data_IF_961695964155
#
_entry.id   IF_961695964155
#
_cell.length_a   1.000
_cell.length_b   1.000
_cell.length_c   1.000
_cell.angle_alpha   90.00
_cell.angle_beta   90.00
_cell.angle_gamma   90.00
#
_symmetry.space_group_name_H-M   'P 1'
#
loop_
_entity.id
_entity.type
_entity.pdbx_description
1 polymer ?
#
# COMPACT_ATOMS: atom_id res chain seq x y z
N UNK A 1 2.41 0.95 6.65
CA UNK A 1 2.09 1.64 8.00
C UNK A 1 0.52 1.65 7.79
N UNK A 2 -0.15 1.36 8.85
CA UNK A 2 -1.38 1.70 9.08
C UNK A 2 -1.68 2.77 10.25
N UNK A 3 -2.80 3.45 9.51
CA UNK A 3 -3.23 5.11 10.33
C UNK A 3 -4.50 4.35 10.03
N UNK A 4 -5.61 5.30 11.44
CA UNK A 4 -6.60 4.99 11.75
C UNK A 4 -7.06 6.81 12.03
N UNK A 5 -7.84 7.20 10.87
CA UNK A 5 -8.18 7.94 10.53
C UNK A 5 -9.47 8.50 11.18
N UNK A 6 -9.97 9.23 12.17
CA UNK A 6 -11.37 9.81 12.58
C UNK A 6 -12.60 9.78 11.61
N UNK A 7 -12.38 10.13 10.22
CA UNK A 7 -13.55 10.50 9.20
C UNK A 7 -13.58 9.62 7.77
N UNK A 8 -11.75 9.33 7.34
CA UNK A 8 -11.49 8.40 6.25
C UNK A 8 -11.22 6.83 6.74
N UNK A 9 -11.44 6.45 8.11
CA UNK A 9 -11.01 5.06 8.55
C UNK A 9 -9.71 5.12 8.25
N UNK A 10 -9.55 3.80 8.15
CA UNK A 10 -8.10 2.71 8.06
C UNK A 10 -7.70 3.28 7.00
N UNK A 11 -5.89 3.57 6.97
CA UNK A 11 -5.48 3.66 5.83
C UNK A 11 -4.38 3.40 5.55
N UNK A 12 -3.86 2.75 4.69
CA UNK A 12 -2.27 1.90 4.75
C UNK A 12 -1.60 2.43 3.87
N UNK A 13 -0.04 2.84 4.50
CA UNK A 13 0.74 3.44 3.59
C UNK A 13 1.95 2.42 3.24
N UNK A 14 1.94 1.77 2.19
CA UNK A 14 2.78 0.75 1.50
C UNK A 14 3.96 1.19 1.24
N UNK A 15 4.90 2.69 0.79
CA UNK A 15 5.70 2.96 0.73
C UNK A 15 6.66 2.36 -0.41
N UNK A 16 7.61 2.22 0.20
CA UNK A 16 8.58 1.35 -0.78
C UNK A 16 7.94 -0.31 -0.93
N UNK A 17 7.34 -0.40 0.63
CA UNK A 17 6.73 -2.25 0.39
C UNK A 17 6.34 -2.86 -0.52
N UNK A 18 5.33 -2.07 -1.28
CA UNK A 18 4.71 -2.06 -2.58
C UNK A 18 4.33 -1.10 -3.28
N UNK A 19 5.33 -0.56 -4.55
CA UNK A 19 5.84 0.63 -5.17
C UNK A 19 4.21 0.74 -5.69
N UNK A 20 4.22 -0.21 -6.80
CA UNK A 20 3.38 -0.16 -7.97
C UNK A 20 2.01 -0.96 -7.21
N UNK A 21 0.33 -0.37 -7.76
CA UNK A 21 -0.65 -1.28 -7.33
C UNK A 21 -1.01 -2.33 -7.84
N UNK A 22 -0.49 -2.51 -9.62
CA UNK A 22 -0.56 -4.42 -10.14
C UNK A 22 0.57 -4.63 -9.20
N UNK A 23 1.42 -5.07 -8.58
CA UNK A 23 2.68 -5.15 -7.55
C UNK A 23 1.76 -5.62 -6.43
N UNK A 24 0.53 -5.35 -5.75
CA UNK A 24 0.07 -5.60 -4.71
C UNK A 24 -0.94 -6.68 -5.03
N UNK A 25 0.31 -7.88 -5.20
CA UNK A 25 -0.43 -9.48 -5.38
C UNK A 25 0.40 -10.53 -4.41
N UNK A 26 -0.76 -11.63 -3.91
CA UNK A 26 0.41 -12.64 -3.26
C UNK A 26 1.60 -13.03 -3.99
N UNK A 27 1.41 -13.32 -5.19
CA UNK A 27 2.37 -13.60 -6.12
C UNK A 27 3.35 -12.99 -6.91
N UNK A 28 3.41 -11.56 -6.15
CA UNK A 28 4.43 -10.58 -6.38
C UNK A 28 5.92 -10.82 -7.08
N UNK A 29 6.19 -10.34 -8.71
CA UNK A 29 7.26 -10.64 -8.54
C UNK A 29 8.54 -10.28 -8.16
N UNK A 30 9.49 -10.11 -7.81
CA UNK A 30 10.31 -9.83 -7.09
C UNK A 30 11.40 -8.86 -8.19
N UNK A 31 11.73 -7.55 -7.94
CA UNK A 31 12.06 -6.34 -9.24
C UNK A 31 13.68 -6.23 -8.18
N UNK A 32 14.29 -6.13 -9.55
CA UNK A 32 16.20 -5.94 -9.46
C UNK A 32 16.90 -5.00 -8.36
N UNK A 33 15.74 -4.40 -7.76
CA UNK A 33 16.03 -3.79 -6.50
C UNK A 33 15.46 -4.12 -4.95
N UNK A 34 14.53 -5.35 -4.71
CA UNK A 34 14.73 -6.37 -4.26
C UNK A 34 15.57 -7.13 -4.01
N UNK A 35 16.29 -7.06 -2.41
CA UNK A 35 17.15 -7.90 -1.93
C UNK A 35 16.93 -9.21 -1.86
N UNK A 36 15.39 -9.75 -0.95
CA UNK A 36 14.86 -10.76 -0.85
C UNK A 36 13.65 -11.28 -1.85
N UNK A 37 13.53 -12.11 -2.37
CA UNK A 37 12.22 -12.05 -3.33
C UNK A 37 10.84 -12.98 -1.96
N UNK A 38 11.68 -13.80 -1.37
CA UNK A 38 10.53 -14.25 -0.11
C UNK A 38 10.49 -13.42 0.92
N UNK A 39 10.98 -13.02 1.10
CA UNK A 39 10.78 -11.79 2.62
C UNK A 39 10.05 -10.70 1.54
N UNK A 40 9.87 -10.50 0.73
CA UNK A 40 8.76 -9.36 -0.31
C UNK A 40 7.57 -9.78 -0.19
N UNK A 41 7.84 -11.11 -0.76
CA UNK A 41 6.28 -12.04 -0.99
C UNK A 41 5.58 -12.11 0.65
N UNK A 42 6.45 -12.06 1.26
CA UNK A 42 6.04 -12.21 2.50
C UNK A 42 5.09 -11.12 3.02
N UNK A 43 5.94 -9.97 3.28
CA UNK A 43 5.65 -8.92 3.52
C UNK A 43 4.38 -8.10 2.78
N UNK A 44 4.44 -8.33 1.84
CA UNK A 44 2.98 -8.26 0.49
C UNK A 44 1.56 -9.36 0.83
N UNK A 45 2.27 -10.52 1.23
CA UNK A 45 1.10 -11.41 1.65
C UNK A 45 0.40 -10.30 3.15
N UNK A 46 1.54 -10.43 4.07
CA UNK A 46 1.01 -9.76 5.48
C UNK A 46 0.21 -8.63 5.21
N UNK A 47 0.41 -7.52 4.32
CA UNK A 47 -0.08 -5.90 4.13
C UNK A 47 -1.68 -6.59 3.03
N UNK A 48 -1.97 -7.35 2.38
CA UNK A 48 -3.25 -8.13 2.03
C UNK A 48 -4.16 -8.37 2.92
N UNK A 49 -3.39 -9.78 3.61
CA UNK A 49 -4.28 -9.75 4.91
C UNK A 49 -4.72 -8.75 6.40
N UNK A 50 -3.92 -7.92 5.94
CA UNK A 50 -4.05 -6.54 7.33
C UNK A 50 -5.22 -5.45 6.49
N UNK A 51 -5.38 -5.66 5.15
CA UNK A 51 -6.22 -4.97 4.11
C UNK A 51 -7.71 -5.94 4.54
N UNK A 52 -7.55 -6.79 4.56
CA UNK A 52 -8.59 -7.67 5.10
C UNK A 52 -9.46 -7.68 6.05
N UNK A 53 -8.67 -8.12 6.47
CA UNK A 53 -8.67 -8.02 8.37
C UNK A 53 -9.21 -6.73 8.58
N UNK A 54 -8.60 -5.55 8.46
CA UNK A 54 -8.99 -4.22 8.83
C UNK A 54 -10.12 -3.34 8.08
N UNK A 55 -10.55 -4.20 7.39
CA UNK A 55 -11.49 -3.72 6.13
C UNK A 55 -10.59 -2.33 5.35
N UNK A 56 -9.57 -2.30 5.10
CA UNK A 56 -9.22 -1.14 4.40
C UNK A 56 -9.61 -0.44 3.50
N UNK A 57 -9.98 0.57 3.17
CA UNK A 57 -10.83 1.20 2.28
C UNK A 57 -9.81 1.83 1.40
N UNK A 58 -8.52 2.39 1.99
CA UNK A 58 -7.89 3.19 1.13
C UNK A 58 -6.05 2.48 1.54
N UNK A 59 -5.37 2.44 0.38
CA UNK A 59 -4.03 1.72 0.50
C UNK A 59 -3.54 2.74 -0.21
N UNK A 60 -2.30 3.45 -0.14
CA UNK A 60 -1.01 4.48 -0.82
C UNK A 60 -0.21 4.03 -1.27
N UNK A 61 0.26 3.65 -2.26
CA UNK A 61 1.26 2.72 -2.96
C UNK A 61 2.54 3.79 -3.19
N UNK A 62 4.06 3.70 -3.16
CA UNK A 62 5.11 4.26 -3.41
C UNK A 62 5.45 5.24 -4.58
N UNK A 63 4.94 4.54 -5.50
CA UNK A 63 5.59 5.05 -6.77
C UNK A 63 4.30 4.82 -7.79
N UNK A 64 2.94 4.95 -7.41
CA UNK A 64 2.17 4.36 -8.22
C UNK A 64 1.61 6.00 -8.97
N UNK A 65 2.05 6.23 -10.17
CA UNK A 65 1.41 7.92 -10.57
C UNK A 65 -0.01 7.97 -10.95
N UNK A 66 -0.53 6.75 -11.53
CA UNK A 66 -2.01 6.85 -11.89
C UNK A 66 -3.15 6.87 -10.60
N UNK A 67 -2.29 6.35 -9.38
CA UNK A 67 -2.94 6.60 -8.15
C UNK A 67 -2.89 7.74 -7.63
N UNK A 68 -1.50 8.55 -8.07
CA UNK A 68 -1.49 9.69 -7.34
C UNK A 68 -2.13 10.96 -7.69
N UNK A 69 -2.72 10.79 -9.08
CA UNK A 69 -3.84 12.00 -9.54
C UNK A 69 -4.90 11.58 -8.81
N UNK A 70 -5.18 10.53 -8.32
CA UNK A 70 -6.85 10.61 -7.73
C UNK A 70 -6.57 10.97 -5.95
N UNK A 71 -5.17 11.14 -5.54
CA UNK A 71 -5.10 10.90 -4.13
C UNK A 71 -5.39 12.83 -4.03
N UNK A 72 -5.69 13.07 -2.64
CA UNK A 72 -5.96 14.49 -1.92
C UNK A 72 -4.33 15.09 -1.56
N UNK A 73 -4.00 15.69 -2.29
CA UNK A 73 -2.82 16.24 -2.05
C UNK A 73 -2.96 18.22 -1.38
N UNK A 74 -2.09 18.38 -0.86
CA UNK A 74 -2.36 19.80 0.10
C UNK A 74 -2.82 20.79 -0.73
N UNK A 75 -3.53 21.80 -0.59
CA UNK A 75 -4.02 21.73 1.23
C UNK A 75 -4.81 21.01 1.41
N UNK A 76 -5.20 20.17 0.72
CA UNK A 76 -6.26 18.88 1.10
C UNK A 76 -6.07 17.70 1.64
N UNK A 77 -6.62 17.20 2.96
CA UNK A 77 -6.29 16.16 3.05
C UNK A 77 -7.29 14.84 3.73
N UNK A 78 -6.89 13.71 4.08
CA UNK A 78 -7.96 12.59 4.66
C UNK A 78 -7.64 13.25 6.67
N UNK A 79 -8.92 12.93 7.38
CA UNK A 79 -9.26 13.12 8.34
C UNK A 79 -9.93 12.49 8.94
#
# INVERSE_FOLDING_TARGET
MLLHLPQTGPVLLTIDAVLMQFAFTPDRPAWPMDENEEQVRASTRKLLALVEQEQIALVIFGHDGHQWQTLKTAPDYYA
#
